data_IF_702246704615
#
_entry.id   IF_702246704615
#
_cell.length_a   1.000
_cell.length_b   1.000
_cell.length_c   1.000
_cell.angle_alpha   90.00
_cell.angle_beta   90.00
_cell.angle_gamma   90.00
#
_symmetry.space_group_name_H-M   'P 1'
#
loop_
_entity.id
_entity.type
_entity.pdbx_description
1 polymer ?
#
# COMPACT_ATOMS: atom_id res chain seq x y z
N UNK A 1 6.71 21.05 -1.90
CA UNK A 1 7.37 20.11 -2.58
C UNK A 1 6.07 18.83 -2.98
N UNK A 2 5.01 19.47 -4.17
CA UNK A 2 3.62 18.85 -3.69
C UNK A 2 2.78 19.22 -4.94
N UNK A 3 3.77 19.71 -6.17
CA UNK A 3 3.51 20.10 -7.31
C UNK A 3 2.70 18.71 -8.27
N UNK A 4 3.03 17.72 -8.18
CA UNK A 4 2.78 16.15 -8.69
C UNK A 4 0.57 15.92 -8.86
N UNK A 5 0.31 15.08 -9.72
CA UNK A 5 -1.07 14.63 -9.49
C UNK A 5 -1.39 14.29 -7.77
N UNK A 6 -2.70 14.68 -8.13
CA UNK A 6 -3.25 14.34 -6.21
C UNK A 6 -4.23 13.21 -6.85
N UNK A 7 -4.38 12.17 -5.59
CA UNK A 7 -5.28 11.26 -5.53
C UNK A 7 -6.01 11.67 -3.93
N UNK A 8 -6.75 11.91 -4.52
CA UNK A 8 -8.34 12.27 -3.12
C UNK A 8 -8.97 11.16 -2.75
N UNK A 9 -8.67 10.14 -1.64
CA UNK A 9 -9.55 9.25 -1.20
C UNK A 9 -10.37 9.92 -0.13
N UNK A 10 -11.38 9.28 0.48
CA UNK A 10 -12.05 9.47 2.02
C UNK A 10 -10.81 9.20 3.12
N UNK A 11 -10.51 10.55 4.06
CA UNK A 11 -10.09 10.11 4.56
C UNK A 11 -8.69 9.86 4.72
N UNK A 12 -8.00 10.14 3.34
CA UNK A 12 -6.36 10.10 2.74
C UNK A 12 -6.32 10.86 1.11
N UNK A 13 -5.31 11.44 1.22
CA UNK A 13 -4.79 12.04 0.15
C UNK A 13 -3.05 11.65 -0.41
N UNK A 14 -2.96 11.58 -0.87
CA UNK A 14 -1.84 10.87 -1.57
C UNK A 14 -1.75 12.37 -3.03
N UNK A 15 0.26 12.16 -3.08
CA UNK A 15 0.86 12.24 -4.28
C UNK A 15 1.22 11.30 -4.76
N UNK A 16 1.35 11.72 -6.39
CA UNK A 16 2.28 10.92 -6.92
C UNK A 16 3.72 11.13 -7.16
N UNK A 17 4.56 10.66 -7.48
CA UNK A 17 6.00 11.12 -8.27
C UNK A 17 5.78 9.85 -8.73
N UNK A 18 7.20 10.21 -9.96
CA UNK A 18 7.77 9.01 -10.77
C UNK A 18 9.21 9.85 -10.86
N UNK A 19 9.72 8.34 -10.52
CA UNK A 19 11.38 8.61 -10.42
C UNK A 19 12.39 7.12 -10.92
N UNK A 20 13.50 7.14 -10.52
CA UNK A 20 14.70 5.83 -10.54
C UNK A 20 14.00 5.36 -8.97
N UNK A 21 14.96 4.25 -8.90
CA UNK A 21 14.76 3.49 -7.78
C UNK A 21 16.44 4.22 -7.23
N UNK A 22 16.68 4.78 -7.86
CA UNK A 22 17.65 5.56 -6.73
C UNK A 22 17.42 6.52 -6.32
N UNK A 23 16.16 6.98 -6.85
CA UNK A 23 15.67 8.52 -6.13
C UNK A 23 14.76 8.22 -4.81
N UNK A 24 14.57 6.69 -4.73
CA UNK A 24 13.85 6.02 -3.86
C UNK A 24 14.72 6.02 -2.10
N UNK A 25 16.22 6.08 -2.67
CA UNK A 25 17.30 5.50 -1.41
C UNK A 25 17.24 7.34 -0.88
N UNK A 26 16.81 8.02 -1.39
CA UNK A 26 17.24 9.46 -0.61
C UNK A 26 15.53 9.68 -0.12
N UNK A 27 14.53 9.25 -0.23
CA UNK A 27 13.31 9.44 0.28
C UNK A 27 12.92 9.99 1.38
N UNK A 28 13.36 9.65 2.37
CA UNK A 28 13.20 9.98 3.97
C UNK A 28 13.90 11.64 4.10
N UNK A 29 14.86 11.70 3.48
CA UNK A 29 15.63 13.13 3.29
C UNK A 29 14.94 14.02 2.76
N UNK A 30 13.42 13.84 1.93
CA UNK A 30 12.75 14.81 1.29
C UNK A 30 11.86 15.67 2.30
N UNK A 31 11.33 14.61 3.79
CA UNK A 31 10.36 15.22 4.59
C UNK A 31 11.09 15.11 6.02
N UNK A 32 10.88 16.38 6.76
CA UNK A 32 11.41 17.23 8.00
C UNK A 32 10.23 16.40 8.75
N UNK A 33 10.23 14.59 9.57
CA UNK A 33 9.50 14.34 9.94
C UNK A 33 10.33 13.11 10.42
N UNK A 34 9.86 12.84 11.92
CA UNK A 34 10.06 11.92 12.62
C UNK A 34 9.67 10.34 12.91
N UNK A 35 8.31 10.70 11.88
CA UNK A 35 7.53 9.20 11.87
C UNK A 35 7.79 8.83 10.44
N UNK A 36 8.28 7.55 10.40
CA UNK A 36 8.55 7.00 9.35
C UNK A 36 7.82 7.10 7.51
N UNK A 37 8.70 7.73 7.22
CA UNK A 37 8.84 8.52 6.05
C UNK A 37 8.96 7.67 4.63
N UNK A 38 8.50 6.31 4.78
CA UNK A 38 8.41 5.24 3.66
C UNK A 38 7.19 5.97 2.85
N UNK A 39 7.66 5.97 1.55
CA UNK A 39 6.02 6.18 0.30
C UNK A 39 4.92 4.99 0.73
N UNK A 40 4.16 5.62 0.97
CA UNK A 40 2.78 4.46 0.77
C UNK A 40 2.30 3.45 -0.16
N UNK A 41 2.79 3.66 -1.52
CA UNK A 41 2.71 2.82 -2.03
C UNK A 41 3.86 2.57 -3.45
N UNK A 42 4.96 2.22 -3.69
CA UNK A 42 5.53 1.44 -4.79
C UNK A 42 5.54 1.05 -5.62
N UNK A 43 5.68 1.08 -6.96
CA UNK A 43 5.38 0.18 -7.97
C UNK A 43 6.67 0.31 -9.15
N UNK A 44 6.42 -0.25 -10.05
CA UNK A 44 7.63 -0.52 -11.10
C UNK A 44 6.54 0.05 -12.49
N UNK A 45 7.26 0.65 -13.38
CA UNK A 45 6.77 1.01 -14.64
C UNK A 45 5.37 -0.19 -15.55
N UNK A 46 5.82 -0.99 -15.04
CA UNK A 46 5.48 -2.43 -15.97
C UNK A 46 4.00 -2.82 -14.79
N UNK A 47 3.99 -2.45 -13.58
CA UNK A 47 3.02 -3.02 -12.61
C UNK A 47 3.16 -4.28 -12.25
N UNK A 48 4.26 -4.71 -11.96
CA UNK A 48 4.80 -5.62 -11.94
C UNK A 48 4.96 -6.32 -10.28
N UNK A 49 5.11 -5.27 -9.59
CA UNK A 49 4.76 -5.56 -7.70
C UNK A 49 4.24 -4.70 -7.49
N UNK A 50 3.58 -4.33 -6.30
CA UNK A 50 3.40 -3.23 -5.53
C UNK A 50 4.05 -3.37 -3.93
N UNK A 51 4.82 -2.62 -3.55
CA UNK A 51 4.92 -2.82 -2.07
C UNK A 51 3.91 -1.36 -1.57
N UNK A 52 3.23 -1.91 -0.43
CA UNK A 52 2.27 -1.34 0.50
C UNK A 52 2.62 -0.84 1.72
N UNK A 53 3.23 0.35 2.18
CA UNK A 53 3.36 0.73 3.48
C UNK A 53 2.48 1.60 4.20
N UNK A 54 1.58 1.04 4.77
CA UNK A 54 0.18 2.09 4.74
C UNK A 54 0.30 1.78 6.35
N UNK A 55 -0.23 2.87 7.48
CA UNK A 55 -0.22 2.59 9.10
C UNK A 55 -1.33 2.02 9.78
N UNK A 56 -2.04 1.44 9.21
CA UNK A 56 -3.09 1.41 9.94
C UNK A 56 -3.76 0.00 9.98
N UNK A 57 -3.55 -1.49 9.26
CA UNK A 57 -3.47 -2.66 9.91
C UNK A 57 -2.82 -3.57 9.96
N UNK A 58 -2.76 -4.89 10.92
CA UNK A 58 -1.93 -6.01 10.92
C UNK A 58 -2.17 -6.76 9.71
N UNK A 59 -3.03 -6.14 8.19
CA UNK A 59 -3.68 -7.26 7.31
C UNK A 59 -3.49 -6.06 6.07
N UNK A 60 -3.10 -6.88 4.98
CA UNK A 60 -3.28 -6.33 3.57
C UNK A 60 -4.15 -6.71 3.47
N UNK A 61 -5.50 -5.95 2.76
CA UNK A 61 -6.07 -6.30 1.92
C UNK A 61 -6.07 -6.49 0.03
N UNK A 62 -6.13 -7.34 -0.76
CA UNK A 62 -6.35 -7.87 -2.27
C UNK A 62 -7.22 -7.89 -2.74
N UNK A 63 -7.99 -6.83 -3.28
CA UNK A 63 -8.92 -7.10 -4.71
C UNK A 63 -8.18 -7.39 -5.81
N UNK A 64 -8.43 -8.62 -6.39
CA UNK A 64 -7.98 -10.00 -7.67
C UNK A 64 -8.95 -10.56 -7.78
N UNK A 65 -8.99 -11.23 -9.09
CA UNK A 65 -9.80 -11.95 -9.73
C UNK A 65 -9.93 -13.46 -9.07
N UNK A 66 -11.02 -13.62 -8.69
CA UNK A 66 -11.89 -14.83 -7.63
C UNK A 66 -10.71 -16.18 -7.78
N UNK A 67 -10.17 -16.70 -8.46
CA UNK A 67 -9.23 -17.30 -9.03
C UNK A 67 -7.46 -17.04 -8.72
N UNK A 68 -7.11 -15.52 -8.49
CA UNK A 68 -6.12 -15.09 -7.48
C UNK A 68 -6.61 -15.23 -6.01
N UNK A 69 -7.87 -14.97 -5.89
CA UNK A 69 -8.09 -14.98 -4.42
C UNK A 69 -8.04 -16.37 -3.47
N UNK A 70 -9.11 -17.22 -4.58
CA UNK A 70 -8.62 -18.98 -4.05
C UNK A 70 -7.51 -19.06 -3.93
N UNK A 71 -6.56 -18.80 -4.50
CA UNK A 71 -5.05 -19.58 -4.79
C UNK A 71 -4.34 -18.93 -3.61
N UNK A 72 -4.68 -17.87 -3.35
CA UNK A 72 -3.81 -17.06 -2.06
C UNK A 72 -4.56 -17.53 -0.99
N UNK A 73 -5.97 -18.22 -0.73
CA UNK A 73 -6.50 -18.79 0.60
C UNK A 73 -5.93 -20.33 0.90
N UNK A 74 -5.85 -20.89 -0.45
CA UNK A 74 -5.28 -21.94 -0.19
C UNK A 74 -3.75 -22.20 0.13
N UNK A 75 -3.40 -21.05 0.06
CA UNK A 75 -1.77 -21.11 0.11
C UNK A 75 -1.78 -21.22 1.95
N UNK A 76 -1.01 -22.36 2.45
CA UNK A 76 -0.41 -22.95 3.73
C UNK A 76 0.70 -21.85 4.27
N UNK A 77 1.42 -21.50 3.64
CA UNK A 77 2.33 -20.08 3.61
C UNK A 77 1.75 -19.37 4.28
N UNK A 78 0.78 -18.80 4.17
CA UNK A 78 0.56 -17.36 4.27
C UNK A 78 -1.28 -17.38 4.99
N UNK A 79 -1.17 -16.27 5.82
CA UNK A 79 -2.20 -16.17 6.66
C UNK A 79 -3.59 -15.58 5.69
N UNK A 80 -4.09 -16.31 5.31
CA UNK A 80 -5.34 -15.78 4.24
C UNK A 80 -6.59 -15.67 4.30
N UNK A 81 -7.76 -14.82 4.90
CA UNK A 81 -9.19 -14.91 4.84
C UNK A 81 -9.78 -14.19 3.64
N UNK A 82 -10.91 -14.41 3.47
CA UNK A 82 -11.87 -14.15 2.98
C UNK A 82 -12.31 -12.12 3.76
N UNK A 83 -11.99 -11.46 2.79
CA UNK A 83 -12.82 -10.00 3.36
C UNK A 83 -14.22 -9.82 3.09
N UNK A 84 -15.01 -10.16 4.10
CA UNK A 84 -16.56 -9.25 4.03
C UNK A 84 -16.58 -7.54 4.28
N UNK A 85 -17.16 -6.97 3.27
CA UNK A 85 -16.61 -5.52 3.49
C UNK A 85 -17.86 -4.89 4.48
N UNK A 86 -18.45 -6.01 4.63
CA UNK A 86 -19.77 -5.56 5.19
C UNK A 86 -19.86 -5.93 6.71
N UNK A 87 -18.86 -7.06 7.01
CA UNK A 87 -18.26 -7.04 8.62
C UNK A 87 -17.43 -6.14 9.28
N UNK A 88 -17.15 -6.22 10.53
CA UNK A 88 -16.27 -5.02 11.27
C UNK A 88 -15.08 -5.31 10.51
N UNK A 89 -14.25 -4.88 10.36
CA UNK A 89 -12.39 -4.73 10.10
C UNK A 89 -11.87 -4.64 11.32
N UNK A 90 -11.06 -5.67 11.95
CA UNK A 90 -9.55 -4.97 12.59
C UNK A 90 -9.64 -3.98 12.76
N UNK A 91 -9.34 -3.56 14.33
CA UNK A 91 -8.69 -2.55 14.49
C UNK A 91 -7.85 -2.42 15.26
N UNK A 92 -7.08 -1.73 15.89
CA UNK A 92 -5.73 -1.66 16.79
C UNK A 92 -7.13 -1.24 17.96
N UNK A 93 -6.27 -1.58 19.21
CA UNK A 93 -7.21 -1.59 20.79
C UNK A 93 -6.73 -0.07 20.92
#
# INVERSE_FOLDING_TARGET
>A
MTGGPKLDLPHRRYVLFTGTLDDLMGWSDLFDSDVYSAPAFVWPADHAWCFASDVDPHWAGIGADRGVVDRLVADRNLDVVHADPEERQPTYY
#
